data_IF_836140696522
#
_entry.id   IF_836140696522
#
_cell.length_a   1.000
_cell.length_b   1.000
_cell.length_c   1.000
_cell.angle_alpha   90.00
_cell.angle_beta   90.00
_cell.angle_gamma   90.00
#
_symmetry.space_group_name_H-M   'P 1'
#
loop_
_entity.id
_entity.type
_entity.pdbx_description
1 polymer ?
#
# COMPACT_ATOMS: atom_id res chain seq x y z
N UNK A 1 -20.48 5.30 23.98
CA UNK A 1 -18.96 4.35 23.10
C UNK A 1 -18.17 5.37 21.93
N UNK A 2 -18.94 5.44 20.84
CA UNK A 2 -17.62 5.53 19.94
C UNK A 2 -16.78 7.08 20.48
N UNK A 3 -16.81 7.65 20.61
CA UNK A 3 -16.52 9.10 21.59
C UNK A 3 -15.17 8.54 22.57
N UNK A 4 -15.65 7.45 23.34
CA UNK A 4 -14.49 6.84 24.41
C UNK A 4 -13.06 6.06 23.24
N UNK A 5 -14.05 5.48 22.34
CA UNK A 5 -13.11 4.90 21.44
C UNK A 5 -12.23 5.78 20.94
N UNK A 6 -12.43 6.72 20.12
CA UNK A 6 -11.97 7.88 19.67
C UNK A 6 -10.79 8.62 20.24
N UNK A 7 -11.21 8.73 21.87
CA UNK A 7 -10.33 9.37 22.82
C UNK A 7 -9.48 8.23 23.17
N UNK A 8 -9.78 7.36 23.49
CA UNK A 8 -8.46 6.05 23.87
C UNK A 8 -7.15 6.10 22.74
N UNK A 9 -7.68 6.14 21.36
CA UNK A 9 -6.58 5.85 19.75
C UNK A 9 -7.01 7.56 20.12
N UNK A 10 -7.15 8.57 20.27
CA UNK A 10 -5.96 9.82 20.33
C UNK A 10 -4.80 10.24 21.34
N UNK A 11 -5.40 9.61 22.87
CA UNK A 11 -4.40 9.09 23.71
C UNK A 11 -3.23 8.70 23.15
N UNK A 12 -3.35 7.67 22.77
CA UNK A 12 -2.00 6.77 22.11
C UNK A 12 -0.99 7.31 21.08
N UNK A 13 -1.98 7.80 19.99
CA UNK A 13 -0.96 9.18 19.04
C UNK A 13 -0.50 9.86 19.60
N UNK A 14 -1.08 10.60 21.13
CA UNK A 14 -0.82 11.88 21.47
C UNK A 14 0.77 11.32 22.54
N UNK A 15 0.44 10.28 22.88
CA UNK A 15 1.85 9.78 23.86
C UNK A 15 2.77 9.26 22.37
N UNK A 16 2.91 9.26 21.60
CA UNK A 16 3.73 8.61 20.82
C UNK A 16 4.51 9.92 19.60
N UNK A 17 3.55 11.13 19.66
CA UNK A 17 3.81 12.42 19.03
C UNK A 17 4.03 12.00 17.59
N UNK A 18 5.00 11.06 16.76
CA UNK A 18 4.74 10.95 15.07
C UNK A 18 3.58 9.83 14.70
N UNK A 19 3.24 10.64 13.54
CA UNK A 19 1.79 9.96 12.71
C UNK A 19 2.02 9.87 11.84
N UNK A 20 1.20 9.03 10.53
CA UNK A 20 0.77 9.48 9.36
C UNK A 20 -0.14 9.52 8.88
N UNK A 21 -0.68 10.00 7.81
CA UNK A 21 -2.66 10.21 7.53
C UNK A 21 -2.66 9.37 6.07
N UNK A 22 -3.40 8.67 6.36
CA UNK A 22 -4.10 7.72 5.17
C UNK A 22 -5.51 8.49 4.78
N UNK A 23 -5.53 9.20 3.84
CA UNK A 23 -7.06 9.31 3.19
C UNK A 23 -7.38 8.66 1.70
N UNK A 24 -8.34 8.52 1.35
CA UNK A 24 -9.03 7.94 0.22
C UNK A 24 -10.55 8.40 0.42
N UNK A 25 -11.10 8.14 -1.09
CA UNK A 25 -12.32 8.77 -1.01
C UNK A 25 -13.68 7.82 -1.73
N UNK A 26 -14.47 7.56 -1.90
CA UNK A 26 -15.41 7.19 -3.06
C UNK A 26 -16.71 6.95 -2.82
N UNK A 27 -17.99 7.30 -3.65
CA UNK A 27 -19.26 7.28 -3.94
C UNK A 27 -19.80 6.30 -2.61
N UNK A 28 -20.94 6.84 -1.85
CA UNK A 28 -21.57 5.95 -1.08
C UNK A 28 -22.86 5.12 -1.65
N UNK A 29 -23.97 4.42 -1.24
CA UNK A 29 -24.69 3.78 -1.73
C UNK A 29 -25.64 4.97 -2.41
N UNK A 30 -25.85 6.05 -1.54
CA UNK A 30 -26.48 7.53 -1.72
C UNK A 30 -25.62 8.44 -2.81
N UNK A 31 -24.90 8.01 -3.61
CA UNK A 31 -23.86 8.31 -4.80
C UNK A 31 -23.59 9.88 -3.95
N UNK A 32 -23.21 9.85 -2.48
CA UNK A 32 -22.40 10.98 -1.86
C UNK A 32 -20.90 10.47 -1.37
N UNK A 33 -19.91 11.60 -2.21
CA UNK A 33 -18.63 11.54 -1.56
C UNK A 33 -18.28 11.13 -0.14
N UNK A 34 -17.65 10.00 0.22
CA UNK A 34 -17.25 10.04 1.20
C UNK A 34 -15.55 9.71 1.79
N UNK A 35 -14.64 10.75 1.87
CA UNK A 35 -13.42 10.53 2.40
C UNK A 35 -13.12 9.88 4.07
N UNK A 36 -12.36 8.90 3.66
CA UNK A 36 -11.73 8.23 4.90
C UNK A 36 -10.75 8.71 5.67
N UNK A 37 -10.83 8.89 6.67
CA UNK A 37 -9.38 9.23 7.39
C UNK A 37 -8.86 8.21 8.19
N UNK A 38 -7.91 7.86 8.41
CA UNK A 38 -6.69 6.55 8.70
C UNK A 38 -5.88 7.39 8.98
N UNK A 39 -5.47 7.17 10.74
CA UNK A 39 -4.05 7.15 11.26
C UNK A 39 -3.21 5.98 11.23
N UNK A 40 -2.08 6.23 10.64
CA UNK A 40 -0.80 5.10 10.97
C UNK A 40 -0.14 5.59 12.56
N UNK A 41 0.95 4.97 13.47
CA UNK A 41 1.43 5.17 14.33
C UNK A 41 2.16 4.27 14.67
N UNK A 42 3.16 4.16 15.51
CA UNK A 42 4.13 3.06 16.04
C UNK A 42 3.68 3.42 17.81
N UNK A 43 3.38 2.25 18.56
CA UNK A 43 3.27 2.18 19.86
C UNK A 43 4.23 0.98 20.20
N UNK A 44 4.59 1.00 21.66
CA UNK A 44 5.18 0.19 22.77
C UNK A 44 4.17 -0.55 23.25
N UNK A 45 4.03 -1.34 23.43
CA UNK A 45 2.44 -2.61 23.74
C UNK A 45 2.92 -2.73 25.69
N UNK A 46 2.12 -3.40 26.03
CA UNK A 46 1.82 -3.57 27.29
C UNK A 46 2.62 -4.57 27.74
N UNK A 47 3.46 -5.23 26.39
CA UNK A 47 4.55 -6.62 26.11
C UNK A 47 5.64 -5.65 26.04
N UNK A 48 6.34 -4.74 26.20
CA UNK A 48 7.61 -4.16 25.51
C UNK A 48 7.74 -4.21 24.58
N UNK A 49 6.58 -4.68 23.41
CA UNK A 49 6.99 -4.96 21.92
C UNK A 49 6.72 -3.36 21.07
N UNK A 50 7.02 -3.76 19.76
CA UNK A 50 6.57 -2.61 18.73
C UNK A 50 5.12 -3.00 18.25
N UNK A 51 4.57 -2.40 17.98
CA UNK A 51 3.50 -2.82 17.24
C UNK A 51 3.22 -1.45 16.22
N UNK A 52 2.82 -1.40 14.71
CA UNK A 52 2.15 -0.70 13.86
C UNK A 52 0.62 -0.76 13.64
N UNK A 53 0.43 0.35 14.20
CA UNK A 53 -1.19 0.51 13.80
C UNK A 53 -1.55 1.48 13.19
N UNK A 54 -2.72 1.28 12.29
CA UNK A 54 -3.28 1.87 11.53
C UNK A 54 -4.63 2.06 11.94
N UNK A 55 -5.21 3.42 12.69
CA UNK A 55 -7.20 3.22 13.12
C UNK A 55 -7.89 4.17 12.58
N UNK A 56 -8.89 4.07 12.21
CA UNK A 56 -9.71 4.81 11.74
C UNK A 56 -10.63 5.38 12.47
N UNK A 57 -10.85 6.77 12.26
CA UNK A 57 -11.78 7.64 12.64
C UNK A 57 -12.52 8.34 11.83
N UNK A 58 -12.58 8.39 11.01
CA UNK A 58 -14.47 8.90 10.63
C UNK A 58 -14.30 8.93 9.00
N UNK A 59 -15.27 8.92 8.15
CA UNK A 59 -15.96 9.74 6.85
C UNK A 59 -16.12 10.63 6.89
N UNK A 60 -16.04 11.62 6.13
CA UNK A 60 -15.70 13.13 5.83
C UNK A 60 -16.90 13.24 4.17
N UNK A 61 -18.08 13.44 4.76
CA UNK A 61 -18.65 14.05 3.15
C UNK A 61 -18.11 15.05 2.29
N UNK A 62 -17.14 14.79 0.78
CA UNK A 62 -16.47 15.64 -0.02
C UNK A 62 -17.84 16.45 -0.63
N UNK A 63 -17.59 17.82 -0.70
CA UNK A 63 -18.79 18.13 -1.27
C UNK A 63 -17.93 18.70 -2.82
N UNK A 64 -16.45 19.10 -2.34
CA UNK A 64 -15.57 19.78 -3.70
C UNK A 64 -14.40 18.80 -3.89
N UNK A 65 -14.09 18.57 -4.71
CA UNK A 65 -12.99 17.74 -5.10
C UNK A 65 -11.76 18.33 -5.54
N UNK A 66 -11.21 19.74 -5.44
CA UNK A 66 -10.67 20.38 -5.98
C UNK A 66 -8.77 20.05 -4.38
N UNK A 67 -7.96 19.52 -5.17
CA UNK A 67 -7.26 19.98 -3.95
C UNK A 67 -6.74 20.70 -2.75
N UNK A 68 -7.01 21.81 -2.93
CA UNK A 68 -7.66 23.22 -2.08
C UNK A 68 -8.52 22.50 -0.73
N UNK A 69 -9.84 22.00 -1.55
CA UNK A 69 -11.00 22.09 -0.43
C UNK A 69 -11.11 20.81 0.22
N UNK A 70 -10.31 19.39 -0.34
CA UNK A 70 -9.70 18.11 0.15
C UNK A 70 -8.43 18.67 1.40
N UNK A 71 -7.62 19.41 1.37
CA UNK A 71 -6.34 20.30 1.92
C UNK A 71 -7.15 20.35 2.91
N UNK A 72 -8.30 21.50 3.18
CA UNK A 72 -9.26 22.17 3.84
C UNK A 72 -9.65 21.22 5.08
N UNK A 73 -10.86 20.27 4.17
CA UNK A 73 -11.13 19.27 5.06
C UNK A 73 -10.15 18.80 5.28
N UNK A 74 -9.22 17.81 5.54
CA UNK A 74 -7.99 16.90 5.56
C UNK A 74 -7.50 17.77 7.00
N UNK A 75 -7.07 19.23 6.91
CA UNK A 75 -6.32 19.94 8.22
C UNK A 75 -7.70 20.36 8.90
N UNK A 76 -9.01 20.26 8.99
CA UNK A 76 -10.07 20.48 10.08
C UNK A 76 -10.28 19.26 10.27
N UNK A 77 -10.04 18.06 9.43
CA UNK A 77 -10.24 16.77 10.16
C UNK A 77 -9.08 16.81 11.87
N UNK A 78 -7.88 17.30 11.07
CA UNK A 78 -6.57 17.05 12.34
C UNK A 78 -6.68 17.87 13.53
N UNK A 79 -7.40 19.31 13.25
CA UNK A 79 -7.62 20.34 14.16
C UNK A 79 -8.69 19.98 15.13
N UNK A 80 -9.83 19.59 14.41
CA UNK A 80 -10.80 19.06 15.36
C UNK A 80 -10.35 17.81 16.52
N UNK A 81 -9.24 16.67 16.15
CA UNK A 81 -8.91 16.02 16.65
C UNK A 81 -7.40 15.92 17.20
N UNK A 82 -7.74 17.46 17.38
CA UNK A 82 -5.83 17.58 18.00
C UNK A 82 -4.87 17.12 17.81
N UNK A 83 -4.60 17.16 16.68
CA UNK A 83 -3.68 16.23 16.20
C UNK A 83 -2.67 17.40 14.81
N UNK A 84 -1.36 17.89 15.59
CA UNK A 84 -0.39 18.48 14.77
C UNK A 84 -0.25 18.32 13.66
N UNK A 85 0.08 18.98 12.22
CA UNK A 85 0.17 18.46 11.35
C UNK A 85 2.02 18.73 10.98
N UNK A 86 2.90 19.54 12.64
CA UNK A 86 4.22 19.63 12.46
C UNK A 86 4.61 18.03 12.47
N UNK A 87 3.94 17.08 13.51
CA UNK A 87 4.10 15.73 13.72
C UNK A 87 3.60 14.53 12.83
N UNK A 88 2.99 14.87 11.70
CA UNK A 88 3.19 14.68 10.84
C UNK A 88 4.32 13.56 10.11
N UNK A 89 4.48 12.47 9.38
CA UNK A 89 5.53 11.98 9.22
C UNK A 89 5.22 11.54 7.71
N UNK A 90 4.15 11.82 7.36
CA UNK A 90 3.96 10.18 5.87
C UNK A 90 2.55 11.13 5.66
N UNK A 91 2.48 10.75 4.29
CA UNK A 91 1.02 10.80 3.95
C UNK A 91 0.63 9.87 2.69
N UNK A 92 -0.37 9.25 2.81
CA UNK A 92 -0.82 8.37 1.94
C UNK A 92 -1.85 8.31 0.91
N UNK A 93 -1.89 8.39 -0.24
CA UNK A 93 -3.45 8.54 -1.45
C UNK A 93 -2.84 7.93 -2.05
N UNK A 94 -4.72 7.76 -2.69
CA UNK A 94 -4.73 7.07 -4.42
C UNK A 94 -3.80 8.09 -5.54
N UNK A 95 -3.42 7.85 -6.57
CA UNK A 95 -3.12 8.40 -7.33
C UNK A 95 -3.87 9.27 -8.63
N UNK A 96 -5.02 9.87 -7.94
CA UNK A 96 -5.68 11.16 -7.88
C UNK A 96 -5.34 12.43 -8.39
N UNK A 97 -4.96 13.19 -9.37
CA UNK A 97 -4.41 14.22 -9.66
C UNK A 97 -4.68 14.89 -8.81
N UNK A 98 -6.25 15.34 -7.89
CA UNK A 98 -6.39 16.45 -6.88
C UNK A 98 -5.56 15.70 -5.62
N UNK A 99 -5.30 14.67 -5.21
CA UNK A 99 -4.76 14.23 -3.93
C UNK A 99 -3.09 14.28 -4.22
N UNK A 100 -2.80 13.34 -5.49
CA UNK A 100 -1.29 13.15 -5.78
C UNK A 100 -0.73 14.49 -6.39
N UNK A 101 -1.14 15.37 -7.36
CA UNK A 101 -0.53 16.24 -8.55
C UNK A 101 0.61 17.09 -7.05
N UNK A 102 1.85 17.28 -7.80
CA UNK A 102 3.21 17.75 -7.53
C UNK A 102 2.41 19.17 -7.17
N UNK A 103 1.87 20.38 -7.68
CA UNK A 103 1.69 21.56 -7.32
C UNK A 103 0.64 22.09 -6.58
N UNK A 104 -0.72 21.09 -7.55
CA UNK A 104 -2.07 22.08 -6.86
C UNK A 104 -2.66 20.63 -6.27
N UNK A 105 -2.20 19.60 -5.78
CA UNK A 105 -2.58 18.49 -5.06
C UNK A 105 -2.55 18.55 -3.31
N UNK A 106 -3.29 17.98 -2.89
CA UNK A 106 -3.23 17.35 -1.46
C UNK A 106 -1.58 17.54 -0.84
N UNK A 107 -1.00 16.62 -1.46
CA UNK A 107 -0.04 15.91 -1.18
C UNK A 107 1.20 17.31 -1.16
N UNK A 108 1.40 18.21 -2.19
CA UNK A 108 1.91 19.00 -2.53
C UNK A 108 1.78 20.86 -0.90
N UNK A 109 0.30 20.83 -1.12
CA UNK A 109 0.41 21.58 0.29
C UNK A 109 0.74 21.21 1.48
N UNK A 110 0.43 19.71 1.60
CA UNK A 110 1.05 19.45 3.09
C UNK A 110 2.48 19.92 2.91
N UNK A 111 2.98 19.07 1.92
CA UNK A 111 4.74 19.32 1.72
C UNK A 111 4.79 20.55 2.48
N UNK A 112 4.25 21.88 1.50
CA UNK A 112 4.66 22.81 2.30
C UNK A 112 4.32 23.55 3.54
N UNK A 113 3.19 23.15 4.22
CA UNK A 113 3.32 23.34 5.52
C UNK A 113 4.05 22.77 6.41
N UNK A 114 4.14 21.10 5.79
CA UNK A 114 5.32 20.62 6.45
C UNK A 114 6.26 19.35 5.94
N UNK A 115 7.52 19.79 5.47
CA UNK A 115 8.18 19.12 4.58
C UNK A 115 8.80 17.59 5.17
N UNK A 116 8.68 17.33 6.32
CA UNK A 116 8.71 15.88 7.02
C UNK A 116 7.51 14.88 6.81
N UNK A 117 5.93 15.68 6.35
CA UNK A 117 4.83 15.05 5.78
C UNK A 117 5.14 14.45 4.33
N UNK A 118 6.17 13.26 4.46
CA UNK A 118 6.81 12.87 3.17
C UNK A 118 5.47 11.60 2.62
N UNK A 119 4.99 12.04 0.98
CA UNK A 119 4.28 11.33 0.35
C UNK A 119 4.76 10.13 -0.29
N UNK A 120 4.07 9.40 -0.30
CA UNK A 120 3.89 7.89 -0.44
C UNK A 120 2.37 7.38 -1.23
N UNK A 121 2.81 7.01 -2.28
CA UNK A 121 1.66 6.93 -3.36
C UNK A 121 1.51 5.53 -2.86
N UNK A 122 0.00 5.18 -2.94
CA UNK A 122 -0.90 3.81 -2.24
C UNK A 122 -0.21 2.95 -3.20
N UNK A 123 1.06 1.88 -2.65
CA UNK A 123 1.67 0.82 -3.64
C UNK A 123 0.43 0.06 -3.95
N UNK A 124 -0.37 -0.13 -3.30
CA UNK A 124 -1.73 -1.17 -4.43
C UNK A 124 -2.13 -0.58 -5.24
N UNK A 125 -2.55 0.68 -5.11
CA UNK A 125 -3.36 1.78 -6.17
C UNK A 125 -2.44 2.00 -7.54
N UNK A 126 -0.91 2.35 -7.19
CA UNK A 126 0.44 2.20 -8.60
C UNK A 126 0.81 1.43 -8.74
N UNK A 127 0.64 -0.41 -8.71
CA UNK A 127 0.60 -0.99 -9.21
C UNK A 127 -0.53 -1.61 -9.97
N UNK A 128 -1.69 -1.29 -9.59
CA UNK A 128 -2.87 -1.06 -10.31
C UNK A 128 -3.03 -0.79 -11.66
N UNK A 129 -2.35 0.71 -11.69
CA UNK A 129 -2.26 1.90 -12.16
C UNK A 129 -0.46 1.50 -13.89
N UNK A 130 0.25 0.59 -13.24
CA UNK A 130 0.75 0.33 -14.38
C UNK A 130 0.69 -1.46 -15.28
N UNK A 131 -0.44 -1.48 -14.83
CA UNK A 131 -1.36 -2.43 -15.61
C UNK A 131 -2.35 -1.70 -16.49
N UNK A 132 -2.92 -1.06 -16.19
CA UNK A 132 -3.62 -0.08 -16.71
C UNK A 132 -2.64 0.83 -18.19
N UNK A 133 -1.58 0.82 -17.98
CA UNK A 133 -0.83 1.35 -18.72
C UNK A 133 -0.41 0.60 -20.22
N UNK A 134 0.08 -0.81 -19.37
CA UNK A 134 0.25 -2.01 -20.12
C UNK A 134 -1.02 -2.37 -21.22
N UNK A 135 -2.23 -2.12 -20.41
CA UNK A 135 -3.65 -2.38 -20.90
C UNK A 135 -3.81 -1.50 -22.31
N UNK A 136 -3.59 -0.07 -22.20
CA UNK A 136 -4.13 1.09 -23.66
C UNK A 136 -3.24 0.11 -25.15
N UNK A 137 -2.51 -0.72 -24.63
CA UNK A 137 -1.97 -1.17 -25.91
C UNK A 137 -2.86 -2.39 -26.31
N UNK A 138 -3.27 -3.28 -25.96
CA UNK A 138 -3.76 -4.53 -26.03
C UNK A 138 -5.07 -4.91 -25.37
N UNK A 139 -5.56 -4.24 -24.40
CA UNK A 139 -6.82 -5.09 -23.92
C UNK A 139 -8.00 -4.23 -23.15
N UNK A 140 -9.00 -4.41 -23.47
CA UNK A 140 -10.28 -2.95 -22.56
C UNK A 140 -10.12 -2.99 -21.21
N UNK A 141 -10.57 -1.94 -20.53
CA UNK A 141 -11.04 -1.69 -19.22
C UNK A 141 -11.89 -2.74 -17.68
N UNK A 142 -11.13 -2.94 -17.46
CA UNK A 142 -11.06 -3.85 -16.42
C UNK A 142 -10.69 -4.09 -14.93
N UNK A 143 -10.44 -4.10 -13.61
CA UNK A 143 -9.60 -4.16 -12.57
C UNK A 143 -8.88 -5.81 -12.52
N UNK A 144 -7.34 -5.35 -12.28
CA UNK A 144 -6.64 -6.92 -12.51
C UNK A 144 -6.91 -7.94 -11.87
N UNK A 145 -7.37 -7.51 -10.79
CA UNK A 145 -7.43 -8.85 -10.35
C UNK A 145 -8.50 -10.17 -10.90
N UNK A 146 -9.64 -9.03 -10.73
CA UNK A 146 -10.65 -10.00 -12.16
C UNK A 146 -10.15 -10.60 -13.12
N UNK A 147 -9.04 -9.56 -13.87
CA UNK A 147 -8.62 -10.00 -14.95
C UNK A 147 -7.24 -11.29 -14.78
N UNK A 148 -6.37 -11.20 -13.76
CA UNK A 148 -5.58 -12.46 -13.64
C UNK A 148 -6.77 -13.83 -13.29
N UNK A 149 -7.73 -13.09 -11.99
CA UNK A 149 -8.72 -15.00 -12.54
C UNK A 149 -9.12 -15.02 -13.47
N UNK A 150 -9.54 -14.06 -14.25
CA UNK A 150 -10.25 -14.60 -15.45
C UNK A 150 -8.82 -15.17 -16.30
N UNK A 151 -8.05 -14.76 -16.36
CA UNK A 151 -6.80 -15.47 -17.00
C UNK A 151 -6.62 -16.53 -16.76
N UNK A 152 -6.39 -16.80 -15.78
CA UNK A 152 -6.06 -17.95 -14.98
C UNK A 152 -6.92 -18.93 -15.34
N UNK A 153 -8.13 -18.71 -15.04
CA UNK A 153 -9.42 -19.68 -15.11
C UNK A 153 -9.43 -20.13 -17.16
N UNK A 154 -8.98 -18.97 -17.68
CA UNK A 154 -9.49 -19.20 -18.63
C UNK A 154 -7.86 -20.35 -19.46
N UNK A 155 -6.92 -19.98 -19.11
CA UNK A 155 -5.58 -20.85 -19.38
C UNK A 155 -5.60 -22.22 -18.46
N UNK A 156 -6.17 -22.24 -17.80
CA UNK A 156 -6.31 -23.88 -16.96
C UNK A 156 -7.77 -24.55 -17.60
N UNK A 157 -8.75 -24.01 -18.02
CA UNK A 157 -9.96 -24.15 -18.86
C UNK A 157 -10.12 -24.37 -19.95
N UNK A 158 -9.23 -23.93 -21.06
CA UNK A 158 -8.83 -23.89 -22.45
C UNK A 158 -9.20 -24.74 -22.93
N UNK A 159 -8.66 -26.02 -23.11
CA UNK A 159 -9.60 -27.53 -23.62
C UNK A 159 -10.84 -27.49 -23.32
N UNK A 160 -11.55 -27.25 -21.94
CA UNK A 160 -12.97 -27.09 -21.90
C UNK A 160 -13.60 -26.18 -22.90
N UNK A 161 -13.15 -25.08 -22.57
CA UNK A 161 -13.66 -23.98 -23.45
C UNK A 161 -14.26 -24.24 -24.75
N UNK A 162 -12.64 -25.21 -25.75
CA UNK A 162 -13.11 -25.74 -26.89
C UNK A 162 -14.34 -26.47 -27.29
N UNK A 163 -14.05 -27.32 -26.58
CA UNK A 163 -15.13 -28.52 -26.19
C UNK A 163 -16.49 -28.12 -26.01
N UNK A 164 -16.96 -27.17 -25.01
CA UNK A 164 -17.92 -26.29 -24.68
C UNK A 164 -18.56 -25.34 -26.53
N UNK A 165 -17.81 -25.12 -26.92
CA UNK A 165 -18.02 -24.15 -28.16
C UNK A 165 -18.13 -25.48 -29.20
N UNK A 166 -17.68 -26.26 -29.21
CA UNK A 166 -18.24 -27.57 -30.00
C UNK A 166 -19.00 -28.64 -29.96
N UNK A 167 -19.50 -27.95 -28.77
CA UNK A 167 -20.75 -28.77 -28.59
C UNK A 167 -22.05 -27.47 -28.87
N UNK A 168 -21.78 -26.84 -28.69
CA UNK A 168 -22.63 -25.45 -29.16
C UNK A 168 -23.03 -25.43 -30.43
N UNK A 169 -21.71 -25.81 -31.39
CA UNK A 169 -22.09 -26.11 -33.00
C UNK A 169 -23.10 -27.21 -33.09
N UNK A 170 -23.32 -28.28 -32.60
CA UNK A 170 -24.04 -29.07 -32.88
C UNK A 170 -25.45 -28.99 -32.25
N UNK A 171 -25.88 -27.96 -31.67
CA UNK A 171 -26.99 -27.61 -31.15
C UNK A 171 -27.85 -27.01 -32.34
N UNK A 172 -29.15 -26.46 -32.09
CA UNK A 172 -30.03 -26.14 -33.39
C UNK A 172 -29.83 -24.22 -33.16
N UNK A 173 -28.84 -23.95 -33.40
CA UNK A 173 -28.69 -22.44 -33.41
C UNK A 173 -29.27 -21.96 -34.39
N UNK A 174 -29.05 -20.31 -34.37
CA UNK A 174 -29.05 -19.37 -36.29
C UNK A 174 -27.34 -19.76 -36.20
N UNK A 175 -27.50 -19.47 -38.16
CA UNK A 175 -26.47 -19.62 -38.78
C UNK A 175 -25.34 -18.28 -38.17
N UNK A 176 -26.02 -17.26 -37.84
CA UNK A 176 -24.78 -16.19 -36.86
C UNK A 176 -24.34 -16.29 -36.26
N UNK A 177 -25.10 -17.09 -35.02
CA UNK A 177 -24.16 -17.52 -33.28
C UNK A 177 -23.39 -18.68 -33.86
N UNK A 178 -23.03 -19.65 -34.74
CA UNK A 178 -22.49 -20.34 -35.34
C UNK A 178 -21.24 -20.00 -36.08
N UNK A 179 -21.58 -19.07 -36.64
CA UNK A 179 -20.27 -18.08 -37.50
C UNK A 179 -19.70 -17.23 -36.30
N UNK A 180 -20.28 -17.11 -35.61
CA UNK A 180 -19.45 -16.06 -34.15
C UNK A 180 -18.69 -17.50 -33.24
N UNK A 181 -19.27 -18.12 -33.15
CA UNK A 181 -18.79 -19.23 -32.52
C UNK A 181 -17.31 -19.77 -33.36
N UNK A 182 -17.36 -19.93 -34.62
CA UNK A 182 -16.13 -20.51 -35.21
C UNK A 182 -15.32 -19.31 -35.20
N UNK A 183 -15.32 -18.20 -35.65
CA UNK A 183 -14.56 -17.08 -35.50
C UNK A 183 -14.06 -17.24 -33.79
N UNK A 184 -14.40 -17.10 -32.79
CA UNK A 184 -14.00 -17.28 -31.40
C UNK A 184 -12.96 -18.60 -31.59
N UNK A 185 -13.55 -20.05 -32.06
CA UNK A 185 -12.89 -21.11 -31.49
C UNK A 185 -11.78 -20.79 -32.39
N UNK A 186 -11.55 -19.79 -33.89
CA UNK A 186 -9.90 -19.85 -34.65
C UNK A 186 -9.93 -18.79 -34.17
N UNK A 187 -10.12 -17.73 -33.78
CA UNK A 187 -9.40 -16.57 -32.48
C UNK A 187 -8.38 -17.35 -31.39
N UNK A 188 -9.22 -17.94 -30.50
CA UNK A 188 -8.54 -18.65 -29.62
C UNK A 188 -7.33 -20.14 -29.64
N UNK A 189 -7.68 -20.51 -30.90
CA UNK A 189 -6.46 -21.71 -31.46
C UNK A 189 -5.45 -20.62 -31.99
N UNK A 190 -5.35 -19.81 -32.09
CA UNK A 190 -4.52 -19.02 -32.94
C UNK A 190 -2.98 -19.41 -31.83
N UNK A 191 -1.77 -19.23 -32.46
CA UNK A 191 -0.72 -18.68 -31.73
C UNK A 191 -0.33 -18.14 -31.06
N UNK A 192 -0.80 -16.86 -31.41
CA UNK A 192 -0.77 -15.10 -30.91
C UNK A 192 -1.68 -15.41 -29.72
N UNK A 193 -2.72 -15.54 -29.70
CA UNK A 193 -3.99 -15.53 -28.72
C UNK A 193 -3.41 -16.76 -27.18
N UNK A 194 -2.56 -18.15 -27.77
CA UNK A 194 -2.30 -18.88 -27.01
C UNK A 194 -0.45 -18.18 -26.07
N UNK A 195 0.13 -17.74 -26.75
CA UNK A 195 0.97 -17.15 -26.11
C UNK A 195 0.80 -15.82 -25.33
N UNK A 196 -0.06 -14.97 -26.28
CA UNK A 196 -0.06 -13.94 -24.94
C UNK A 196 -0.86 -14.35 -23.75
N UNK A 197 -1.57 -15.25 -23.76
CA UNK A 197 -2.66 -15.53 -22.96
C UNK A 197 -1.29 -16.36 -21.44
N UNK A 198 -0.79 -17.38 -22.24
CA UNK A 198 0.46 -18.04 -21.20
C UNK A 198 1.28 -16.77 -20.86
N UNK A 199 2.02 -15.68 -21.76
CA UNK A 199 2.80 -14.31 -21.36
C UNK A 199 2.26 -13.31 -19.62
N UNK A 200 0.61 -13.45 -20.38
CA UNK A 200 -0.15 -12.41 -19.47
C UNK A 200 -0.49 -13.26 -18.22
N UNK A 201 -0.83 -14.35 -17.94
CA UNK A 201 -0.69 -15.30 -17.07
C UNK A 201 0.62 -15.48 -15.76
N UNK A 202 2.01 -14.89 -16.59
CA UNK A 202 2.88 -14.91 -15.96
C UNK A 202 3.05 -13.45 -15.52
N UNK A 203 2.75 -12.51 -16.31
CA UNK A 203 2.95 -11.22 -15.56
C UNK A 203 2.28 -10.58 -14.52
N UNK A 204 0.45 -11.00 -14.73
CA UNK A 204 -0.21 -10.95 -14.06
C UNK A 204 -0.57 -11.81 -12.56
N UNK A 205 0.22 -13.12 -12.58
CA UNK A 205 0.81 -13.75 -11.40
C UNK A 205 1.62 -13.19 -10.85
N UNK A 206 2.88 -12.76 -11.19
CA UNK A 206 4.42 -12.02 -10.49
C UNK A 206 3.63 -10.86 -9.97
N UNK A 207 2.22 -9.96 -10.47
CA UNK A 207 1.96 -8.75 -9.64
C UNK A 207 1.13 -9.12 -9.16
N UNK A 208 0.38 -9.63 -9.08
CA UNK A 208 -0.84 -10.07 -8.35
C UNK A 208 0.09 -10.61 -6.32
N UNK A 209 0.94 -11.55 -6.89
CA UNK A 209 1.81 -11.61 -5.51
C UNK A 209 2.13 -10.62 -4.82
N UNK A 210 2.53 -9.92 -5.43
CA UNK A 210 3.06 -8.72 -4.79
C UNK A 210 2.05 -7.60 -4.48
N UNK A 211 0.93 -7.54 -5.44
CA UNK A 211 -0.21 -6.94 -4.72
C UNK A 211 -0.98 -7.35 -3.58
N UNK A 212 -0.60 -8.36 -3.28
CA UNK A 212 -1.43 -9.29 -1.60
C UNK A 212 -0.21 -8.67 -0.88
N UNK A 213 0.81 -8.71 -0.93
CA UNK A 213 2.11 -8.23 0.23
C UNK A 213 1.66 -6.81 0.29
N UNK A 214 1.55 -5.90 -0.85
CA UNK A 214 1.59 -4.26 -0.48
C UNK A 214 0.48 -3.76 0.08
N UNK A 215 -0.98 -4.51 0.41
CA UNK A 215 -1.87 -4.21 0.86
C UNK A 215 -1.87 -4.97 2.89
N UNK A 216 -0.62 -5.44 2.86
CA UNK A 216 -0.43 -5.83 4.39
C UNK A 216 -0.63 -4.41 5.23
N UNK A 217 -1.28 -4.18 6.31
CA UNK A 217 -1.22 -2.87 7.03
C UNK A 217 0.26 -2.78 8.11
N UNK A 218 0.65 -4.02 8.31
CA UNK A 218 1.85 -3.45 9.43
C UNK A 218 3.07 -3.87 8.40
N UNK A 219 3.39 -3.68 6.84
CA UNK A 219 4.22 -3.48 5.90
C UNK A 219 5.14 -2.62 5.93
N UNK A 220 6.30 -2.68 5.95
CA UNK A 220 7.37 -1.59 6.33
C UNK A 220 7.73 -1.22 4.93
N UNK A 221 8.61 0.24 4.98
CA UNK A 221 8.89 0.52 3.53
C UNK A 221 10.34 -0.27 2.84
N UNK A 222 11.12 -1.32 3.92
CA UNK A 222 12.05 -1.64 3.32
C UNK A 222 11.79 -3.03 2.90
N UNK A 223 10.92 -3.97 3.53
CA UNK A 223 10.23 -4.75 3.72
C UNK A 223 10.01 -4.78 1.81
N UNK A 224 8.95 -3.55 1.77
CA UNK A 224 8.10 -3.20 0.27
C UNK A 224 8.79 -3.07 -0.73
N UNK A 225 10.11 -2.67 -0.76
CA UNK A 225 11.15 -2.44 -1.88
C UNK A 225 12.00 -3.66 -1.89
N UNK A 226 12.43 -4.39 -0.65
CA UNK A 226 12.80 -5.85 -1.27
C UNK A 226 11.99 -6.12 -2.12
N UNK A 227 10.57 -6.64 -1.70
CA UNK A 227 9.46 -7.28 -2.95
C UNK A 227 9.36 -6.78 -4.08
N UNK A 228 9.29 -5.52 -4.25
CA UNK A 228 9.28 -4.83 -5.34
C UNK A 228 10.60 -4.72 -6.52
N UNK A 229 11.74 -4.84 -5.59
CA UNK A 229 13.19 -5.22 -6.20
C UNK A 229 13.28 -6.18 -7.11
N UNK A 230 12.81 -7.57 -5.70
CA UNK A 230 12.66 -8.79 -6.68
C UNK A 230 11.59 -9.48 -7.78
N UNK A 231 10.89 -8.40 -8.18
CA UNK A 231 10.10 -8.67 -9.08
C UNK A 231 10.54 -8.34 -10.37
N UNK A 232 11.23 -7.07 -10.08
CA UNK A 232 11.88 -6.05 -11.20
C UNK A 232 13.21 -7.11 -12.05
N UNK A 233 13.52 -7.98 -10.90
CA UNK A 233 15.11 -8.54 -11.40
C UNK A 233 13.96 -9.72 -11.91
N UNK A 234 12.77 -10.50 -11.59
CA UNK A 234 12.34 -11.07 -12.15
C UNK A 234 11.55 -10.87 -13.41
N UNK A 235 11.35 -9.68 -14.18
CA UNK A 235 10.96 -8.87 -15.38
C UNK A 235 12.44 -8.95 -15.98
N UNK A 236 13.67 -8.25 -15.44
CA UNK A 236 14.91 -8.59 -15.93
C UNK A 236 15.04 -9.85 -16.47
N UNK A 237 15.25 -10.63 -15.78
CA UNK A 237 15.56 -12.51 -16.22
C UNK A 237 14.73 -13.06 -17.27
N UNK A 238 13.23 -12.71 -17.72
CA UNK A 238 12.53 -12.98 -18.14
C UNK A 238 12.48 -11.83 -19.80
N UNK A 239 13.05 -10.42 -19.92
CA UNK A 239 13.49 -9.89 -21.15
C UNK A 239 14.56 -10.31 -21.21
N UNK A 240 15.54 -10.71 -20.63
CA UNK A 240 16.94 -11.04 -21.22
C UNK A 240 17.11 -12.65 -21.79
N UNK A 241 16.27 -13.77 -21.64
CA UNK A 241 16.46 -14.48 -21.71
C UNK A 241 16.45 -14.85 -23.57
N UNK A 242 17.83 -15.00 -23.99
CA UNK A 242 18.37 -14.89 -25.06
C UNK A 242 17.67 -16.69 -25.52
N UNK A 243 17.29 -16.66 -26.89
CA UNK A 243 17.37 -18.02 -27.78
C UNK A 243 18.44 -19.06 -27.57
N UNK A 244 17.94 -19.98 -27.07
CA UNK A 244 19.43 -20.95 -27.02
C UNK A 244 19.28 -21.42 -28.23
N UNK A 245 20.43 -20.93 -29.17
CA UNK A 245 20.94 -21.92 -30.27
C UNK A 245 21.06 -23.07 -30.05
N UNK A 246 20.24 -24.40 -31.20
CA UNK A 246 21.14 -25.38 -31.13
C UNK A 246 22.08 -25.61 -31.48
N UNK A 247 23.08 -26.22 -31.00
CA UNK A 247 24.28 -26.61 -31.71
C UNK A 247 24.34 -26.71 -33.40
N UNK A 248 24.86 -25.90 -33.92
CA UNK A 248 24.83 -25.79 -35.60
C UNK A 248 23.60 -24.99 -36.29
N UNK A 249 22.76 -24.22 -35.13
CA UNK A 249 22.44 -22.87 -35.11
C UNK A 249 22.92 -21.69 -35.46
N UNK A 250 23.19 -21.22 -36.93
CA UNK A 250 24.25 -19.89 -36.98
C UNK A 250 22.80 -18.49 -36.96
N UNK A 251 23.59 -17.83 -35.68
CA UNK A 251 22.55 -16.18 -36.05
C UNK A 251 22.62 -15.58 -37.64
N UNK A 252 21.65 -15.96 -38.09
CA UNK A 252 21.50 -15.28 -39.58
C UNK A 252 21.43 -13.76 -39.23
N UNK A 253 22.00 -13.22 -40.02
CA UNK A 253 22.05 -12.01 -40.12
C UNK A 253 20.39 -11.23 -40.82
N UNK A 254 20.01 -10.66 -39.61
CA UNK A 254 18.30 -10.38 -40.16
C UNK A 254 18.09 -9.22 -40.85
N UNK A 255 18.43 -9.04 -42.24
CA UNK A 255 17.55 -8.57 -43.31
C UNK A 255 16.55 -9.13 -43.44
N UNK A 256 15.37 -8.45 -43.27
CA UNK A 256 14.09 -8.80 -44.01
C UNK A 256 13.39 -9.92 -44.12
N UNK A 257 12.37 -10.19 -43.14
CA UNK A 257 11.71 -10.62 -42.83
C UNK A 257 11.44 -10.63 -41.62
N UNK A 258 10.91 -10.09 -40.99
CA UNK A 258 10.58 -10.22 -39.18
C UNK A 258 9.48 -11.57 -38.81
N UNK A 259 9.92 -12.72 -38.96
CA UNK A 259 9.39 -13.80 -38.60
C UNK A 259 8.04 -13.37 -37.15
N UNK A 260 7.07 -14.03 -37.53
CA UNK A 260 6.09 -13.64 -36.33
C UNK A 260 6.92 -14.28 -34.60
N UNK A 261 7.55 -14.78 -34.28
CA UNK A 261 7.72 -15.20 -33.47
C UNK A 261 8.64 -14.15 -32.83
N UNK A 262 9.69 -13.46 -33.52
CA UNK A 262 10.32 -12.05 -33.45
C UNK A 262 9.22 -10.79 -33.21
N UNK A 263 8.30 -10.69 -33.90
CA UNK A 263 7.02 -10.07 -33.68
C UNK A 263 6.94 -10.17 -32.49
N UNK A 264 6.38 -11.08 -31.29
CA UNK A 264 5.61 -11.59 -30.64
C UNK A 264 6.83 -11.05 -29.64
N UNK A 265 8.22 -11.70 -29.96
CA UNK A 265 9.03 -11.34 -29.07
C UNK A 265 9.46 -9.64 -28.39
N UNK A 266 9.43 -9.22 -29.46
CA UNK A 266 9.28 -7.62 -29.33
C UNK A 266 8.61 -6.95 -28.48
N UNK A 267 7.56 -7.78 -29.14
CA UNK A 267 6.39 -6.63 -28.21
C UNK A 267 6.30 -7.25 -26.62
N UNK A 268 6.10 -8.96 -26.34
CA UNK A 268 6.88 -8.83 -24.74
C UNK A 268 7.68 -8.11 -24.14
N UNK A 269 8.89 -7.76 -24.90
CA UNK A 269 9.89 -7.02 -24.51
C UNK A 269 9.57 -5.60 -23.90
N UNK A 270 8.73 -4.94 -24.83
CA UNK A 270 8.41 -3.71 -24.94
C UNK A 270 7.38 -3.61 -23.59
N UNK A 271 6.48 -4.87 -23.59
CA UNK A 271 5.23 -5.02 -22.54
C UNK A 271 6.32 -4.67 -21.33
N UNK A 272 6.96 -5.73 -21.13
CA UNK A 272 7.94 -5.78 -19.61
C UNK A 272 9.16 -4.11 -19.79
N UNK A 273 9.75 -3.59 -20.41
CA UNK A 273 10.02 -2.52 -20.29
C UNK A 273 9.01 -1.27 -19.85
N UNK A 274 8.01 -1.38 -20.00
CA UNK A 274 6.67 -0.46 -20.08
C UNK A 274 6.50 -0.71 -18.33
N UNK A 275 6.07 -2.20 -17.93
CA UNK A 275 6.46 -2.31 -16.68
C UNK A 275 7.10 -1.77 -15.93
N UNK A 276 8.96 -2.23 -16.30
CA UNK A 276 9.57 -1.87 -15.45
C UNK A 276 9.78 -0.09 -15.12
N UNK A 277 9.49 0.59 -16.15
CA UNK A 277 9.58 2.12 -15.88
C UNK A 277 8.25 2.76 -15.15
N UNK A 278 7.69 2.11 -14.99
CA UNK A 278 6.52 2.02 -14.41
C UNK A 278 6.57 1.71 -12.90
N UNK A 279 7.04 0.48 -12.74
CA UNK A 279 7.88 0.13 -11.12
C UNK A 279 8.54 1.28 -10.78
N UNK A 280 9.75 1.67 -11.93
CA UNK A 280 10.41 2.83 -10.81
C UNK A 280 9.91 4.21 -10.81
N UNK A 281 9.59 4.78 -11.79
CA UNK A 281 8.63 6.10 -11.23
C UNK A 281 7.69 6.15 -10.22
N UNK A 282 7.25 4.44 -10.19
CA UNK A 282 5.67 4.96 -9.15
C UNK A 282 6.54 4.65 -7.81
N UNK A 283 7.54 3.82 -7.35
CA UNK A 283 7.94 3.38 -6.15
C UNK A 283 8.87 4.47 -5.91
N UNK A 284 9.60 5.05 -7.19
CA UNK A 284 10.95 6.30 -6.29
C UNK A 284 10.57 6.92 -5.39
N UNK A 285 9.96 7.37 -4.64
CA UNK A 285 9.68 7.75 -3.25
C UNK A 285 9.51 7.19 -2.13
N UNK A 286 9.28 5.93 -2.21
CA UNK A 286 9.41 5.00 -1.48
C UNK A 286 11.05 4.46 -1.33
N UNK A 287 11.76 4.26 -2.95
CA UNK A 287 13.15 4.14 -2.55
C UNK A 287 13.94 5.27 -1.72
N UNK A 288 13.36 6.54 -2.23
CA UNK A 288 14.01 7.44 -2.07
C UNK A 288 14.12 7.92 -0.46
N UNK A 289 13.37 7.03 0.44
CA UNK A 289 13.08 7.90 1.58
C UNK A 289 13.80 6.41 2.31
N UNK A 290 13.60 4.95 1.66
CA UNK A 290 14.83 4.12 1.66
C UNK A 290 16.07 4.11 2.14
N UNK A 291 16.16 4.75 1.12
CA UNK A 291 17.88 5.39 0.90
C UNK A 291 18.17 5.80 2.46
N UNK A 292 17.05 7.28 2.55
CA UNK A 292 17.66 8.09 3.68
C UNK A 292 17.86 7.63 5.24
N UNK A 293 16.87 6.41 4.97
CA UNK A 293 17.43 5.82 6.21
C UNK A 293 18.08 4.25 6.21
N UNK A 294 18.52 4.13 5.05
CA UNK A 294 19.30 2.39 4.66
C UNK A 294 20.32 2.44 5.84
N UNK A 295 21.17 3.37 6.04
CA UNK A 295 22.74 3.24 7.60
C UNK A 295 21.66 2.57 8.51
N UNK A 296 20.48 2.72 8.87
CA UNK A 296 19.84 2.36 10.13
C UNK A 296 19.55 0.68 10.30
N UNK A 297 19.67 0.16 8.14
CA UNK A 297 19.39 -1.38 8.08
C UNK A 297 20.81 -2.27 8.96
N UNK A 298 20.23 -3.23 10.02
CA UNK A 298 21.49 -4.14 10.58
C UNK A 298 22.48 -4.69 9.41
N UNK A 299 21.70 -4.56 8.22
CA UNK A 299 22.75 -5.59 7.59
C UNK A 299 23.83 -4.65 7.04
N UNK A 300 23.29 -3.42 6.44
CA UNK A 300 24.02 -1.74 6.23
C UNK A 300 24.87 -1.64 7.84
N UNK A 301 24.34 -1.21 8.61
CA UNK A 301 25.23 -0.84 10.14
C UNK A 301 26.50 -2.11 9.72
N UNK A 302 26.04 -3.27 9.90
CA UNK A 302 27.13 -4.22 10.07
C UNK A 302 28.56 -4.30 9.55
N UNK A 303 27.89 -3.88 7.79
CA UNK A 303 28.61 -3.70 6.63
C UNK A 303 29.67 -2.90 6.27
N UNK A 304 28.67 -1.45 6.90
CA UNK A 304 29.82 -0.30 6.54
C UNK A 304 30.75 0.05 7.50
N UNK A 305 31.62 1.08 6.83
CA UNK A 305 32.16 1.34 7.38
C UNK A 305 32.03 2.59 8.35
N UNK A 306 32.14 3.21 9.51
CA UNK A 306 31.36 4.15 10.83
C UNK A 306 31.48 5.60 9.92
N UNK A 307 31.81 5.76 8.91
CA UNK A 307 32.42 7.20 8.44
C UNK A 307 30.90 7.43 7.32
N UNK A 308 31.10 6.63 6.95
CA UNK A 308 29.75 6.25 5.96
C UNK A 308 28.37 6.49 6.59
N UNK A 309 28.37 5.42 7.92
CA UNK A 309 26.88 5.60 8.86
C UNK A 309 26.77 7.26 9.18
N UNK A 310 28.04 7.28 9.71
CA UNK A 310 27.94 8.95 10.54
C UNK A 310 27.50 9.77 9.36
N UNK A 311 28.26 9.98 8.34
CA UNK A 311 27.28 11.07 7.10
C UNK A 311 26.36 11.05 6.91
N UNK A 312 25.86 9.71 6.92
CA UNK A 312 24.17 9.79 6.17
C UNK A 312 23.29 9.72 7.37
N UNK A 313 23.85 9.83 8.74
CA UNK A 313 23.22 10.08 10.39
C UNK A 313 23.32 11.38 9.96
N UNK A 314 24.28 12.27 9.72
CA UNK A 314 24.55 13.76 9.87
C UNK A 314 23.37 13.88 9.16
N UNK A 315 23.69 13.96 7.71
CA UNK A 315 21.87 13.94 6.56
C UNK A 315 20.49 14.05 7.10
N UNK A 316 20.54 12.71 8.22
CA UNK A 316 19.25 12.50 8.64
C UNK A 316 18.65 13.48 9.26
N UNK A 317 19.74 13.99 10.87
CA UNK A 317 19.29 14.61 11.67
C UNK A 317 19.26 16.15 10.88
N UNK A 318 20.14 16.63 9.94
CA UNK A 318 19.87 17.92 9.17
C UNK A 318 18.58 17.86 8.80
N UNK A 319 18.04 16.76 8.28
CA UNK A 319 16.38 16.54 7.85
C UNK A 319 15.71 16.47 8.91
N UNK A 320 15.69 16.05 10.00
CA UNK A 320 15.00 15.42 11.37
C UNK A 320 15.53 16.90 12.15
N UNK A 321 15.93 18.15 12.27
CA UNK A 321 16.38 19.17 13.40
C UNK A 321 16.26 19.16 14.20
N UNK A 322 14.62 19.30 14.27
CA UNK A 322 13.67 19.59 15.69
C UNK A 322 13.26 18.29 16.24
N UNK A 323 13.61 16.77 15.56
CA UNK A 323 13.27 15.61 16.08
C UNK A 323 14.24 15.03 16.90
N UNK A 324 15.69 15.60 16.24
CA UNK A 324 17.08 14.32 16.35
C UNK A 324 18.26 15.00 16.83
N UNK A 325 19.12 15.37 17.96
CA UNK A 325 19.85 15.65 18.52
C UNK A 325 21.19 15.15 17.54
N UNK A 326 22.12 15.92 16.73
CA UNK A 326 23.12 15.40 15.55
C UNK A 326 24.38 15.02 16.48
N UNK A 327 24.53 15.34 17.86
CA UNK A 327 25.85 15.41 18.29
C UNK A 327 25.10 13.71 19.32
N UNK A 328 24.03 13.93 19.56
CA UNK A 328 23.75 12.64 20.74
C UNK A 328 23.50 11.24 19.06
N UNK A 329 22.89 11.79 18.53
CA UNK A 329 22.40 10.59 17.66
C UNK A 329 24.26 10.09 16.96
N UNK A 330 24.77 10.72 16.97
CA UNK A 330 26.23 10.20 16.00
C UNK A 330 27.12 9.16 17.14
N UNK A 331 26.84 9.82 18.53
CA UNK A 331 27.43 8.94 19.86
C UNK A 331 26.96 7.65 19.86
N UNK A 332 25.63 7.64 19.74
CA UNK A 332 24.40 6.78 19.83
C UNK A 332 24.48 5.78 18.77
N UNK A 333 24.65 6.64 17.35
CA UNK A 333 24.95 5.28 16.38
C UNK A 333 26.10 4.57 16.47
N UNK A 334 27.42 4.92 16.86
CA UNK A 334 28.69 4.35 16.90
C UNK A 334 28.64 3.30 18.41
N UNK A 335 28.07 3.34 19.51
CA UNK A 335 27.50 2.42 20.71
C UNK A 335 26.74 1.57 20.03
N UNK A 336 25.57 1.83 19.44
CA UNK A 336 24.59 0.98 18.81
C UNK A 336 24.85 0.03 17.87
N UNK A 337 26.01 0.23 16.95
CA UNK A 337 26.50 -0.38 16.12
C UNK A 337 27.42 -1.79 16.76
N UNK A 338 28.23 -1.20 17.53
CA UNK A 338 29.15 -2.49 18.77
C UNK A 338 27.86 -3.35 19.48
N UNK A 339 27.31 -2.40 19.85
CA UNK A 339 25.83 -3.18 20.84
C UNK A 339 25.44 -4.35 19.97
N UNK A 340 24.69 -3.63 18.57
CA UNK A 340 23.83 -5.26 17.73
C UNK A 340 25.44 -6.10 17.26
N UNK A 341 25.98 -5.61 17.27
CA UNK A 341 27.46 -6.51 16.43
C UNK A 341 27.35 -7.85 17.92
N UNK A 342 27.40 -7.42 18.77
CA UNK A 342 28.44 -8.12 19.81
C UNK A 342 27.19 -9.13 20.70
N UNK A 343 25.97 -8.62 20.33
CA UNK A 343 24.99 -9.61 20.64
C UNK A 343 24.03 -10.29 20.50
N UNK A 344 23.60 -10.38 19.12
CA UNK A 344 22.92 -11.61 18.34
C UNK A 344 23.28 -11.49 16.68
N UNK A 345 23.52 -12.64 16.48
CA UNK A 345 23.92 -12.94 14.89
C UNK A 345 22.44 -12.75 13.99
N UNK A 346 21.67 -12.95 14.91
CA UNK A 346 20.07 -13.20 14.20
C UNK A 346 19.66 -11.35 13.82
N UNK A 347 20.17 -10.43 14.75
CA UNK A 347 19.54 -9.36 14.41
C UNK A 347 20.27 -8.67 12.83
N UNK A 348 21.84 -9.30 12.82
CA UNK A 348 22.55 -8.72 11.33
C UNK A 348 21.12 -8.89 10.47
N UNK A 349 20.51 -9.67 9.98
CA UNK A 349 19.58 -9.69 9.03
C UNK A 349 18.20 -9.03 9.55
N UNK A 350 17.72 -8.60 10.65
CA UNK A 350 16.61 -8.17 10.78
C UNK A 350 15.95 -7.33 10.16
N UNK A 351 14.63 -6.83 10.00
CA UNK A 351 13.95 -5.68 9.76
C UNK A 351 14.03 -4.39 10.38
N UNK A 352 13.83 -3.18 10.16
CA UNK A 352 13.49 -2.53 10.81
C UNK A 352 12.58 -2.37 11.81
N UNK A 353 11.23 -2.81 12.04
CA UNK A 353 10.57 -3.21 12.71
C UNK A 353 11.06 -4.74 13.89
N UNK A 354 11.93 -5.43 13.33
CA UNK A 354 12.46 -5.98 14.50
C UNK A 354 13.28 -5.66 15.55
N UNK A 355 14.16 -4.46 14.70
CA UNK A 355 14.89 -3.36 15.29
C UNK A 355 14.73 -2.71 16.91
N UNK A 356 13.67 -2.09 16.37
CA UNK A 356 12.68 -1.03 17.16
C UNK A 356 12.05 -2.00 18.19
N UNK A 357 11.81 -3.14 17.81
CA UNK A 357 11.24 -4.36 18.55
C UNK A 357 12.24 -5.05 19.93
N UNK A 358 13.53 -5.24 19.41
CA UNK A 358 14.54 -4.99 20.09
C UNK A 358 14.98 -4.21 21.34
N UNK A 359 14.85 -2.70 20.69
CA UNK A 359 15.15 -1.80 21.22
C UNK A 359 14.38 -1.64 22.70
N UNK A 360 12.67 -2.11 22.37
CA UNK A 360 11.57 -1.65 23.39
C UNK A 360 11.75 -3.17 24.14
N UNK A 361 11.60 -4.59 23.82
CA UNK A 361 11.68 -5.44 24.89
C UNK A 361 12.94 -5.15 25.37
N UNK A 362 14.05 -5.02 25.46
CA UNK A 362 15.69 -4.56 26.29
C UNK A 362 15.23 -3.08 26.78
N UNK A 363 14.49 -2.31 26.76
CA UNK A 363 14.11 -1.00 27.47
C UNK A 363 15.71 -0.32 27.20
N UNK A 364 15.96 -0.08 26.04
CA UNK A 364 17.27 0.68 25.67
C UNK A 364 16.76 1.54 24.89
N UNK A 365 15.48 1.79 24.69
CA UNK A 365 14.96 3.92 24.31
C UNK A 365 15.17 4.65 24.97
N UNK A 366 15.86 5.08 26.65
CA UNK A 366 16.38 5.70 27.59
C UNK A 366 17.91 5.84 26.70
N UNK A 367 18.48 4.56 26.39
CA UNK A 367 20.28 4.59 26.32
C UNK A 367 20.45 4.75 24.58
N UNK A 368 19.59 4.50 23.79
CA UNK A 368 18.99 4.95 22.34
C UNK A 368 17.70 6.00 21.80
N UNK A 369 17.79 7.17 22.62
CA UNK A 369 16.55 7.94 22.19
C UNK A 369 16.47 8.55 20.77
N UNK A 370 17.64 9.07 20.20
CA UNK A 370 17.27 9.42 19.24
C UNK A 370 17.60 8.30 17.85
N UNK A 371 17.92 7.01 18.22
CA UNK A 371 17.93 6.03 16.92
C UNK A 371 16.60 5.50 17.04
N UNK A 372 15.92 5.56 18.43
CA UNK A 372 14.37 5.05 18.64
C UNK A 372 13.83 5.86 18.21
N UNK A 373 13.49 7.03 17.87
CA UNK A 373 13.15 8.05 17.01
C UNK A 373 13.02 8.03 15.62
N UNK A 374 14.32 8.07 15.18
CA UNK A 374 14.68 7.38 14.39
C UNK A 374 14.49 6.11 13.22
N UNK A 375 13.67 4.75 14.30
CA UNK A 375 13.30 3.98 13.64
C UNK A 375 11.79 3.94 13.51
N UNK A 376 11.00 5.28 14.59
CA UNK A 376 9.58 5.02 14.94
C UNK A 376 9.42 6.40 13.81
N UNK A 377 10.05 7.03 13.34
CA UNK A 377 9.56 7.91 12.02
C UNK A 377 9.69 6.94 11.20
N UNK A 378 10.86 6.02 10.64
CA UNK A 378 10.77 4.82 8.85
C UNK A 378 9.33 4.53 9.61
N UNK A 379 8.96 3.35 10.40
CA UNK A 379 7.80 2.72 10.69
C UNK A 379 6.74 3.21 10.67
N UNK A 380 6.65 4.52 10.66
CA UNK A 380 5.57 5.57 11.24
C UNK A 380 4.54 5.49 9.78
N UNK A 381 5.93 5.54 8.91
CA UNK A 381 5.92 5.97 7.19
C UNK A 381 4.79 4.85 6.49
N UNK A 382 3.62 5.06 5.95
CA UNK A 382 2.48 3.78 5.13
C UNK A 382 3.52 3.55 3.70
N UNK A 383 3.34 2.32 3.93
CA UNK A 383 3.80 1.87 2.36
C UNK A 383 1.80 1.43 1.22
N UNK A 384 1.28 1.76 1.88
CA UNK A 384 -0.73 1.91 1.17
C UNK A 384 -1.56 2.26 2.21
N UNK A 385 -2.77 2.71 1.44
CA UNK A 385 -3.94 3.06 1.80
C UNK A 385 -5.08 1.94 1.79
N UNK A 386 -4.13 0.77 1.78
CA UNK A 386 -5.14 -0.25 1.75
C UNK A 386 -6.07 -0.28 3.21
N UNK A 387 -6.10 -0.03 4.18
CA UNK A 387 -6.75 0.48 5.28
C UNK A 387 -8.22 1.22 4.74
N UNK A 388 -7.97 2.45 4.31
CA UNK A 388 -8.96 3.12 4.05
C UNK A 388 -9.92 1.99 2.99
N UNK A 389 -9.27 1.10 2.11
CA UNK A 389 -10.27 0.93 0.97
C UNK A 389 -11.31 -0.67 2.18
N UNK A 390 -10.49 -0.91 2.93
CA UNK A 390 -10.75 -1.91 3.87
C UNK A 390 -11.72 -1.42 4.49
N UNK A 391 -11.72 -0.11 4.86
CA UNK A 391 -12.95 1.04 5.71
C UNK A 391 -14.70 1.15 4.99
N UNK A 392 -13.70 1.06 3.60
CA UNK A 392 -14.93 1.42 3.04
C UNK A 392 -15.91 -0.28 2.38
N UNK A 393 -15.17 -0.92 2.44
CA UNK A 393 -15.98 -2.45 2.65
C UNK A 393 -16.73 -2.43 3.63
N UNK A 394 -16.77 -1.42 4.77
CA UNK A 394 -17.95 -1.55 6.59
C UNK A 394 -18.57 -0.52 6.08
N UNK A 395 -17.90 0.42 4.94
CA UNK A 395 -19.28 1.36 5.21
C UNK A 395 -20.36 0.54 4.26
N UNK A 396 -20.06 -0.10 3.36
CA UNK A 396 -21.29 -0.93 2.43
C UNK A 396 -22.03 -1.65 2.88
N UNK A 397 -21.51 -2.15 4.49
CA UNK A 397 -22.11 -3.08 5.40
C UNK A 397 -22.89 -1.83 6.66
N UNK A 398 -22.69 -1.11 6.69
CA UNK A 398 -23.39 -0.16 7.57
C UNK A 398 -24.45 0.87 7.06
N UNK A 399 -24.22 1.17 5.85
CA UNK A 399 -25.08 2.24 5.09
C UNK A 399 -25.46 1.57 3.71
N UNK A 400 -26.41 0.29 3.88
CA UNK A 400 -27.15 -0.46 3.28
C UNK A 400 -28.04 0.45 2.04
N UNK A 401 -28.85 0.31 1.25
CA UNK A 401 -30.13 0.37 0.91
C UNK A 401 -30.97 1.09 1.36
N UNK A 402 -31.18 0.35 2.52
CA UNK A 402 -32.21 0.68 3.54
C UNK A 402 -31.78 2.18 4.37
N UNK A 403 -30.75 1.95 4.62
CA UNK A 403 -29.93 3.12 5.84
C UNK A 403 -29.22 4.18 4.53
N UNK A 404 -29.83 4.37 3.57
CA UNK A 404 -28.94 5.55 3.17
C UNK A 404 -28.90 6.79 3.27
N UNK A 405 -29.83 6.98 4.02
CA UNK A 405 -30.25 8.67 4.85
C UNK A 405 -29.61 8.50 5.98
N UNK A 406 -28.71 7.52 6.35
CA UNK A 406 -28.19 7.51 7.79
C UNK A 406 -27.32 9.13 8.15
N UNK A 407 -27.13 9.76 8.95
CA UNK A 407 -26.87 10.78 9.28
C UNK A 407 -25.58 10.82 9.30
N UNK A 408 -24.38 11.39 9.13
CA UNK A 408 -22.78 11.51 8.99
C UNK A 408 -22.08 11.58 10.57
N UNK A 409 -22.68 12.12 11.65
CA UNK A 409 -22.52 11.50 13.05
C UNK A 409 -22.87 10.16 13.25
N UNK A 410 -24.01 9.80 13.06
CA UNK A 410 -24.41 8.37 13.36
C UNK A 410 -23.54 7.74 12.41
N UNK A 411 -23.51 7.45 11.41
CA UNK A 411 -22.54 6.78 10.13
C UNK A 411 -21.37 6.86 11.30
N UNK A 412 -20.79 7.61 11.52
CA UNK A 412 -18.93 7.94 11.91
C UNK A 412 -18.71 6.55 13.34
N UNK A 413 -20.35 7.12 14.24
CA UNK A 413 -20.25 5.87 15.50
C UNK A 413 -20.27 5.34 15.26
N UNK A 414 -21.40 4.42 13.96
CA UNK A 414 -21.82 3.02 14.00
C UNK A 414 -20.13 2.76 13.31
N UNK A 415 -19.84 3.30 12.14
CA UNK A 415 -18.44 2.94 11.80
C UNK A 415 -17.12 2.97 12.32
N UNK A 416 -16.92 3.62 13.60
CA UNK A 416 -15.78 3.55 14.75
C UNK A 416 -16.18 2.17 15.40
N UNK A 417 -17.17 1.51 16.11
CA UNK A 417 -17.19 0.87 16.58
C UNK A 417 -17.21 -0.51 15.81
N UNK A 418 -17.27 -0.75 14.80
CA UNK A 418 -17.27 -1.80 13.64
C UNK A 418 -16.20 -2.37 13.61
N UNK A 419 -15.08 -0.83 12.89
CA UNK A 419 -13.74 -1.31 12.09
C UNK A 419 -12.95 -1.14 13.65
N UNK A 420 -13.19 -0.50 14.61
CA UNK A 420 -12.17 -0.53 15.86
C UNK A 420 -12.55 -1.27 16.66
N UNK A 421 -13.17 -2.69 16.66
CA UNK A 421 -14.02 -3.27 17.51
C UNK A 421 -13.09 -3.95 18.75
N UNK A 422 -11.90 -4.12 18.14
CA UNK A 422 -10.75 -4.81 19.25
C UNK A 422 -10.47 -3.89 20.16
N UNK A 423 -10.76 -2.66 20.01
CA UNK A 423 -10.85 -1.48 21.27
C UNK A 423 -11.56 -1.10 21.64
N UNK A 424 -12.97 -1.51 21.33
CA UNK A 424 -14.65 -1.35 21.60
C UNK A 424 -14.75 -2.26 22.29
N UNK A 425 -14.01 -3.55 22.59
CA UNK A 425 -14.57 -4.29 23.59
C UNK A 425 -13.70 -4.40 24.51
N UNK A 426 -12.29 -3.39 25.03
CA UNK A 426 -11.88 -3.77 25.43
C UNK A 426 -12.17 -2.67 27.08
N UNK A 427 -12.95 -1.26 25.86
CA UNK A 427 -13.93 -0.18 27.06
C UNK A 427 -14.47 -0.52 28.00
N UNK A 428 -14.50 -0.07 29.18
CA UNK A 428 -15.60 -0.76 30.01
C UNK A 428 -16.54 0.64 30.16
N UNK A 429 -17.65 0.40 29.64
CA UNK A 429 -18.91 0.96 29.53
C UNK A 429 -19.97 1.08 30.50
N UNK A 430 -19.94 0.73 31.94
CA UNK A 430 -20.46 0.59 32.71
C UNK A 430 -21.65 1.88 33.16
N UNK A 431 -20.56 3.05 32.74
CA UNK A 431 -21.07 4.49 33.63
C UNK A 431 -21.88 5.50 32.12
N UNK A 432 -22.09 4.76 31.09
CA UNK A 432 -22.79 5.03 30.11
C UNK A 432 -23.60 4.22 30.05
N UNK A 433 -24.10 3.00 30.26
CA UNK A 433 -24.94 2.37 30.65
C UNK A 433 -25.94 2.66 31.90
N UNK A 434 -24.72 3.32 32.82
CA UNK A 434 -25.94 3.84 34.00
C UNK A 434 -26.44 4.93 33.33
N UNK A 435 -25.62 5.87 32.87
CA UNK A 435 -26.14 7.32 32.54
C UNK A 435 -27.25 7.20 31.34
N UNK A 436 -27.48 6.24 30.53
CA UNK A 436 -28.23 6.56 29.85
C UNK A 436 -29.69 5.70 30.63
N UNK A 437 -29.17 4.89 31.52
CA UNK A 437 -30.37 3.78 32.40
C UNK A 437 -30.92 5.39 33.13
N UNK A 438 -30.32 6.23 33.74
CA UNK A 438 -31.16 7.18 34.36
C UNK A 438 -31.71 8.35 33.61
N UNK A 439 -31.05 8.80 32.14
CA UNK A 439 -31.49 9.94 31.57
C UNK A 439 -33.09 9.45 30.92
N UNK A 440 -33.34 8.01 30.95
CA UNK A 440 -34.77 7.48 30.37
C UNK A 440 -35.02 6.96 31.71
N UNK A 441 -36.05 7.33 32.25
CA UNK A 441 -37.22 6.31 32.90
C UNK A 441 -37.75 5.12 32.22
N UNK A 442 -36.85 3.59 31.81
CA UNK A 442 -37.67 2.40 31.13
C UNK A 442 -37.26 1.78 32.21
N UNK A 443 -38.56 0.97 31.91
CA UNK A 443 -39.67 0.05 32.93
C UNK A 443 -38.49 -1.42 32.87
N UNK A 444 -36.91 -1.25 32.97
CA UNK A 444 -36.37 -2.26 32.65
C UNK A 444 -35.43 -1.92 33.70
N UNK A 445 -34.99 -2.28 34.66
CA UNK A 445 -33.99 -2.48 36.02
C UNK A 445 -32.89 -3.10 35.51
N UNK A 446 -31.56 -3.21 35.24
CA UNK A 446 -30.38 -3.60 34.88
C UNK A 446 -29.62 -4.15 35.76
#
# INVERSE_FOLDING_TARGET
MAKRVKDEILLKIIEVKYYSILFNFTPDIAHQEQMVQVIRYVIQNNQNECEIIESFFKFVRVYNKTGESLTEDILDCLTKDNLRISDCRGQSFDSGSNMSGKIKGVQARIIEMNKLARFIPCSAHSLNLIGVIVQKVYLNTTRWLAKHRAIKSLNTQLVMVFKSFEVLKQEKLSEETKFDADNLIRSLKSFSFICMLMVWEKILSAIDRINIILQEPKLTIDVAVKHLQSIETEFQKVRLRKKKLLPGEIEEDEFCNISEENKYSIMIKNVIDNILIGLRQRFKSMENIAQDFSFLNPTIIYSWPMENSKRAGVDLCNKYENNLNKIEFISELESFKEHVYNIDDDLKRATFFEMLNFIYKNKLQDVYPNISVAYQIYLTMPVTSASCERSFSKLKLIKTYLRSNTEQARLNHLSILSIENKIARQINYEDIINDFAAKKARKVHF
#
